data_IF_540963408531
#
_entry.id   IF_540963408531
#
_cell.length_a   1.000
_cell.length_b   1.000
_cell.length_c   1.000
_cell.angle_alpha   90.00
_cell.angle_beta   90.00
_cell.angle_gamma   90.00
#
_symmetry.space_group_name_H-M   'P 1'
#
loop_
_entity.id
_entity.type
_entity.pdbx_description
1 polymer ?
#
# COMPACT_ATOMS: atom_id res chain seq x y z
N UNK A 1 -2.91 -9.99 17.18
CA UNK A 1 -2.69 -9.77 16.20
C UNK A 1 -4.43 -8.59 15.92
N UNK A 2 -4.35 -7.71 15.61
CA UNK A 2 -5.35 -6.49 15.84
C UNK A 2 -6.72 -6.58 15.39
N UNK A 3 -8.05 -7.09 15.85
CA UNK A 3 -9.41 -7.32 14.51
C UNK A 3 -9.60 -5.77 13.86
N UNK A 4 -9.07 -4.64 14.23
CA UNK A 4 -9.47 -3.36 13.60
C UNK A 4 -8.23 -2.83 13.63
N UNK A 5 -7.86 -1.51 12.73
CA UNK A 5 -6.99 -1.08 11.96
C UNK A 5 -7.81 1.02 12.52
N UNK A 6 -7.34 1.79 12.81
CA UNK A 6 -7.70 3.38 13.14
C UNK A 6 -7.10 3.85 12.11
N UNK A 7 -7.12 4.35 11.16
CA UNK A 7 -6.25 5.42 9.72
C UNK A 7 -7.26 6.98 10.37
N UNK A 8 -5.93 7.71 10.98
CA UNK A 8 -6.29 8.79 11.03
C UNK A 8 -4.57 9.64 10.38
N UNK A 9 -5.07 10.59 9.44
CA UNK A 9 -4.00 11.61 8.78
C UNK A 9 -4.57 12.35 8.16
N UNK A 10 -3.74 13.79 7.52
CA UNK A 10 -4.57 14.75 6.60
C UNK A 10 -4.35 14.35 5.28
N UNK A 11 -5.17 15.07 4.73
CA UNK A 11 -5.09 15.30 2.87
C UNK A 11 -4.03 15.86 2.69
N UNK A 12 -2.89 16.19 1.84
CA UNK A 12 -1.86 16.05 1.24
C UNK A 12 -2.00 16.35 -0.13
N UNK A 13 -2.56 17.75 -0.76
CA UNK A 13 -2.91 17.85 -2.23
C UNK A 13 -3.35 16.26 -2.94
N UNK A 14 -4.37 16.45 -2.11
CA UNK A 14 -5.69 15.32 -2.94
C UNK A 14 -5.31 14.21 -2.96
N UNK A 15 -4.09 13.54 -2.07
CA UNK A 15 -4.02 12.17 -1.53
C UNK A 15 -3.42 12.17 0.05
N UNK A 16 -3.43 10.57 1.05
CA UNK A 16 -2.74 10.71 1.79
C UNK A 16 -1.39 11.07 1.86
N UNK A 17 -0.80 11.04 2.85
CA UNK A 17 0.47 11.00 3.40
C UNK A 17 1.76 10.12 2.38
N UNK A 18 2.20 9.84 2.37
CA UNK A 18 3.66 9.86 1.71
C UNK A 18 4.01 8.70 2.51
N UNK A 19 3.94 8.95 3.84
CA UNK A 19 4.41 7.60 4.73
C UNK A 19 3.55 6.33 4.58
N UNK A 20 2.01 6.96 4.73
CA UNK A 20 0.95 6.29 5.12
C UNK A 20 0.52 5.35 3.67
N UNK A 21 0.82 5.95 2.60
CA UNK A 21 0.83 5.39 1.47
C UNK A 21 2.00 4.42 1.06
N UNK A 22 3.40 4.63 1.93
CA UNK A 22 4.29 3.69 1.75
C UNK A 22 3.99 2.09 2.53
N UNK A 23 3.38 2.13 3.66
CA UNK A 23 2.57 1.46 4.55
C UNK A 23 2.01 0.66 4.10
N UNK A 24 0.64 1.17 3.16
CA UNK A 24 0.06 0.32 2.16
C UNK A 24 0.58 -0.50 1.47
N UNK A 25 1.54 0.56 0.54
CA UNK A 25 2.27 -0.47 -0.43
C UNK A 25 2.94 -1.20 -0.28
N UNK A 26 3.22 -1.64 1.33
CA UNK A 26 3.76 -2.86 1.58
C UNK A 26 3.17 -4.03 1.96
N UNK A 27 2.05 -3.71 2.37
CA UNK A 27 0.69 -4.72 2.81
C UNK A 27 -0.25 -5.36 1.40
N UNK A 28 0.37 -5.01 0.42
CA UNK A 28 0.27 -6.56 -1.06
C UNK A 28 0.71 -7.46 -0.75
N UNK A 29 1.50 -7.96 -0.13
CA UNK A 29 1.84 -9.54 -0.15
C UNK A 29 1.03 -10.18 0.87
N UNK A 30 0.85 -9.41 1.71
CA UNK A 30 -0.36 -9.43 3.10
C UNK A 30 -1.40 -10.97 2.76
N UNK A 31 -2.02 -10.38 1.84
CA UNK A 31 -3.34 -11.14 1.30
C UNK A 31 -3.32 -12.42 1.02
N UNK A 32 -2.42 -13.37 1.27
CA UNK A 32 -2.40 -14.62 0.98
C UNK A 32 -0.76 -14.75 -0.11
N UNK A 33 -0.52 -16.20 0.00
CA UNK A 33 0.79 -16.26 -0.20
C UNK A 33 0.87 -17.96 -0.11
N UNK A 34 2.27 -18.35 -0.56
CA UNK A 34 2.67 -19.65 -0.20
C UNK A 34 3.49 -19.89 1.47
N UNK A 35 2.25 -20.24 2.68
CA UNK A 35 3.28 -20.26 3.76
C UNK A 35 4.04 -21.64 4.22
N UNK A 36 3.99 -22.60 3.10
CA UNK A 36 5.07 -23.94 2.93
C UNK A 36 6.09 -23.50 2.02
N UNK A 37 7.07 -22.44 2.64
CA UNK A 37 8.23 -22.66 1.56
C UNK A 37 8.50 -23.76 1.56
N UNK A 38 8.60 -24.94 2.02
CA UNK A 38 9.27 -26.09 1.63
C UNK A 38 8.38 -26.54 0.59
N UNK A 39 7.33 -26.54 -0.03
CA UNK A 39 7.07 -27.22 -1.15
C UNK A 39 7.64 -26.55 -2.56
N UNK A 40 8.40 -25.10 -2.24
CA UNK A 40 8.81 -24.99 -3.64
C UNK A 40 10.62 -24.66 -3.39
N UNK A 41 11.20 -25.23 -2.83
CA UNK A 41 12.57 -25.51 -2.18
C UNK A 41 13.18 -24.41 -1.62
N UNK A 42 12.49 -23.33 -1.18
CA UNK A 42 13.23 -21.80 -0.75
C UNK A 42 12.64 -21.24 -1.62
N UNK A 43 13.25 -20.70 -2.49
CA UNK A 43 13.23 -19.64 -3.66
C UNK A 43 13.08 -20.02 -5.17
N UNK A 44 12.39 -21.49 -5.68
CA UNK A 44 12.44 -21.97 -6.57
C UNK A 44 11.48 -21.44 -7.71
N UNK A 45 11.56 -21.01 -8.45
CA UNK A 45 10.44 -20.04 -9.65
C UNK A 45 9.82 -20.95 -10.19
N UNK A 46 10.31 -21.92 -10.65
CA UNK A 46 9.95 -23.63 -11.80
C UNK A 46 8.06 -23.85 -10.72
N UNK A 47 8.90 -24.16 -9.37
CA UNK A 47 8.02 -25.49 -8.17
C UNK A 47 6.97 -24.30 -7.54
N UNK A 48 7.45 -22.71 -7.25
CA UNK A 48 6.09 -21.93 -7.27
C UNK A 48 5.23 -21.72 -8.80
N UNK A 49 5.92 -21.64 -9.39
CA UNK A 49 5.21 -21.36 -10.64
C UNK A 49 3.58 -22.70 -10.91
N UNK A 50 4.36 -23.85 -10.66
CA UNK A 50 3.75 -25.24 -10.79
C UNK A 50 2.75 -25.22 -9.69
N UNK A 51 3.07 -24.94 -8.21
CA UNK A 51 2.39 -24.85 -6.96
C UNK A 51 1.10 -23.57 -7.26
N UNK A 52 1.34 -23.02 -7.97
CA UNK A 52 0.49 -21.21 -8.42
C UNK A 52 -0.93 -22.39 -9.30
N UNK A 53 -0.53 -23.32 -10.14
CA UNK A 53 -1.40 -24.17 -10.66
C UNK A 53 -2.27 -25.34 -10.11
N UNK A 54 -2.01 -25.69 -9.26
CA UNK A 54 -2.52 -26.93 -8.12
C UNK A 54 -3.47 -26.40 -7.39
N UNK A 55 -4.39 -27.46 -6.80
CA UNK A 55 -4.96 -27.81 -6.65
C UNK A 55 -4.99 -27.36 -4.62
N UNK A 56 -3.72 -27.65 -4.33
CA UNK A 56 -3.37 -27.70 -2.71
C UNK A 56 -3.12 -25.90 -2.66
N UNK A 57 -2.99 -24.91 -3.93
CA UNK A 57 -2.80 -23.77 -3.58
C UNK A 57 -3.90 -22.78 -3.24
N UNK A 58 -5.22 -23.25 -3.63
CA UNK A 58 -6.69 -23.15 -3.45
C UNK A 58 -6.94 -23.24 -1.55
N UNK A 59 -5.69 -23.82 -1.13
CA UNK A 59 -6.00 -24.35 0.41
C UNK A 59 -4.95 -23.65 1.17
N UNK A 60 -3.97 -22.97 0.47
CA UNK A 60 -2.59 -22.35 1.17
C UNK A 60 -2.82 -20.81 1.19
N UNK A 61 -3.40 -20.36 -0.59
CA UNK A 61 -3.54 -19.15 -0.14
C UNK A 61 -4.79 -18.64 0.58
N UNK A 62 -4.65 -18.33 1.88
CA UNK A 62 -5.65 -18.14 2.45
C UNK A 62 -5.38 -16.44 2.81
N UNK A 63 -6.37 -15.93 2.57
CA UNK A 63 -6.43 -14.35 2.80
C UNK A 63 -6.20 -14.23 4.43
N UNK A 64 -4.98 -13.57 4.90
CA UNK A 64 -4.71 -12.74 6.55
C UNK A 64 -5.22 -12.05 7.16
N UNK A 65 -5.90 -11.22 6.14
CA UNK A 65 -6.53 -10.04 6.51
C UNK A 65 -7.86 -9.73 6.42
N UNK A 66 -8.48 -11.10 5.78
CA UNK A 66 -9.86 -11.29 5.99
C UNK A 66 -10.90 -10.92 7.29
N UNK A 67 -11.76 -10.20 6.92
CA UNK A 67 -12.99 -9.49 7.85
C UNK A 67 -12.40 -9.13 9.35
N UNK A 68 -11.03 -8.40 8.74
CA UNK A 68 -10.50 -6.86 10.08
C UNK A 68 -11.77 -6.15 9.09
N UNK A 69 -11.30 -5.00 10.07
CA UNK A 69 -11.99 -3.73 9.87
C UNK A 69 -11.24 -2.67 10.03
N UNK A 70 -11.36 -1.64 8.99
CA UNK A 70 -10.35 -0.55 8.92
C UNK A 70 -11.33 0.78 8.56
N UNK A 71 -11.46 1.78 9.47
CA UNK A 71 -11.73 2.74 9.69
C UNK A 71 -10.47 3.96 9.05
N UNK A 72 -11.31 4.99 8.84
CA UNK A 72 -10.28 6.47 7.93
C UNK A 72 -11.50 7.56 8.42
N UNK A 73 -10.38 8.15 9.40
CA UNK A 73 -10.03 9.76 9.75
C UNK A 73 -9.59 10.61 8.74
N UNK A 74 -9.87 11.71 7.96
CA UNK A 74 -9.03 12.08 7.04
C UNK A 74 -9.68 13.67 7.47
N UNK A 75 -7.98 14.37 7.32
CA UNK A 75 -8.85 16.14 7.39
C UNK A 75 -8.19 17.17 6.93
N UNK A 76 -8.47 18.27 6.65
CA UNK A 76 -7.56 18.85 5.10
C UNK A 76 -7.78 20.80 6.25
N UNK A 77 -6.87 20.92 5.81
CA UNK A 77 -6.49 22.66 5.83
C UNK A 77 -7.48 23.01 4.40
N UNK A 78 -8.80 24.26 4.80
CA UNK A 78 -9.54 24.37 3.48
C UNK A 78 -8.83 25.66 2.95
N UNK A 79 -7.22 25.62 2.71
CA UNK A 79 -6.75 26.93 2.12
C UNK A 79 -6.63 28.09 2.35
N UNK A 80 -6.76 28.44 3.86
CA UNK A 80 -6.76 29.70 4.56
C UNK A 80 -7.55 30.57 3.97
N UNK A 81 -6.85 31.67 4.24
CA UNK A 81 -7.46 33.20 3.50
C UNK A 81 -7.22 33.16 2.04
N UNK A 82 -6.51 32.15 1.12
CA UNK A 82 -5.88 32.14 -0.13
C UNK A 82 -6.45 32.22 -1.09
N UNK A 83 -8.12 32.01 -1.32
CA UNK A 83 -8.89 31.25 -2.18
C UNK A 83 -9.51 32.51 -2.48
N UNK A 84 -9.85 32.94 -4.05
CA UNK A 84 -10.42 33.93 -4.38
C UNK A 84 -11.96 33.65 -4.51
N UNK A 85 -12.91 34.51 -4.83
CA UNK A 85 -14.14 34.03 -5.12
C UNK A 85 -15.16 33.14 -5.96
N UNK A 86 -14.20 32.82 -6.87
CA UNK A 86 -14.00 31.72 -7.93
C UNK A 86 -13.71 30.22 -7.43
N UNK A 87 -12.88 30.15 -6.58
CA UNK A 87 -12.59 29.15 -6.10
C UNK A 87 -11.07 28.82 -5.99
N UNK A 88 -9.97 29.71 -6.65
CA UNK A 88 -8.61 29.33 -6.82
C UNK A 88 -7.73 30.57 -6.07
N UNK A 89 -6.47 30.06 -6.09
CA UNK A 89 -5.85 30.79 -5.41
C UNK A 89 -5.40 31.88 -5.67
N UNK A 90 -5.50 33.27 -4.99
CA UNK A 90 -5.34 34.57 -5.09
C UNK A 90 -4.01 35.19 -5.78
N UNK A 91 -2.69 34.13 -5.63
CA UNK A 91 -1.74 33.95 -5.99
C UNK A 91 -1.04 33.63 -7.35
N UNK A 92 -2.12 33.09 -8.08
CA UNK A 92 -1.66 31.90 -9.68
C UNK A 92 -1.99 33.40 -10.63
N UNK A 93 -0.81 33.37 -11.05
CA UNK A 93 -0.87 34.15 -12.38
C UNK A 93 -1.19 33.68 -13.56
N UNK A 94 -1.44 32.17 -13.28
CA UNK A 94 -1.66 31.33 -14.84
C UNK A 94 -2.72 30.66 -13.83
N UNK A 95 -3.95 30.93 -13.44
CA UNK A 95 -4.96 30.63 -13.47
C UNK A 95 -5.99 29.58 -13.85
N UNK A 96 -5.44 29.83 -15.38
CA UNK A 96 -6.19 29.03 -16.49
C UNK A 96 -5.87 27.20 -16.56
N UNK A 97 -4.63 26.88 -15.79
CA UNK A 97 -4.98 25.71 -15.06
C UNK A 97 -4.79 25.01 -13.84
N UNK A 98 -6.38 25.83 -13.70
CA UNK A 98 -6.64 25.48 -11.95
C UNK A 98 -7.94 25.80 -12.23
N UNK A 99 -8.86 24.71 -13.04
CA UNK A 99 -10.31 24.71 -12.73
C UNK A 99 -10.87 24.12 -11.51
N UNK A 100 -11.82 24.65 -10.69
CA UNK A 100 -12.09 24.23 -9.31
C UNK A 100 -13.16 23.45 -9.89
N UNK A 101 -13.58 23.16 -10.88
CA UNK A 101 -14.63 22.54 -11.30
C UNK A 101 -14.27 20.93 -11.69
N UNK A 102 -13.21 21.02 -12.04
CA UNK A 102 -12.32 19.54 -12.38
C UNK A 102 -11.42 19.00 -10.99
N UNK A 103 -11.46 19.51 -10.34
CA UNK A 103 -11.05 18.96 -8.84
C UNK A 103 -11.22 17.71 -8.83
N UNK A 104 -10.16 16.83 -8.52
CA UNK A 104 -10.47 15.28 -8.26
C UNK A 104 -11.56 14.19 -7.75
N UNK A 105 -12.18 14.88 -6.99
CA UNK A 105 -12.62 14.62 -5.90
C UNK A 105 -14.27 15.53 -5.74
N UNK A 106 -15.20 15.16 -5.65
CA UNK A 106 -16.48 16.28 -4.94
C UNK A 106 -16.19 16.20 -3.60
N UNK A 107 -15.94 14.97 -2.64
CA UNK A 107 -16.12 15.10 -1.21
C UNK A 107 -14.39 14.64 -1.35
N UNK A 108 -13.95 15.54 -0.64
CA UNK A 108 -12.41 15.01 -0.25
C UNK A 108 -11.97 13.79 0.65
N UNK A 109 -12.75 13.19 1.31
CA UNK A 109 -12.48 11.87 1.92
C UNK A 109 -11.69 11.21 0.50
N UNK A 110 -12.40 10.97 -0.53
CA UNK A 110 -11.90 10.09 -1.45
C UNK A 110 -10.29 10.22 -2.56
N UNK A 111 -9.84 11.06 -1.65
CA UNK A 111 -8.41 11.12 -1.70
C UNK A 111 -7.89 10.17 -0.68
N UNK A 112 -8.57 9.60 -0.06
CA UNK A 112 -8.21 8.39 0.91
C UNK A 112 -8.80 6.55 -0.35
N UNK A 113 -9.19 7.40 -1.25
CA UNK A 113 -9.69 5.79 -1.75
C UNK A 113 -9.05 4.83 -2.21
N UNK A 114 -7.66 5.21 -2.75
CA UNK A 114 -6.96 4.17 -3.11
C UNK A 114 -6.47 3.25 -1.95
N UNK A 115 -6.65 4.13 -0.69
CA UNK A 115 -5.95 2.98 0.45
C UNK A 115 -7.46 1.91 0.50
N UNK A 116 -8.84 2.81 0.72
CA UNK A 116 -9.85 1.92 1.37
C UNK A 116 -10.05 0.81 0.07
N UNK A 117 -9.92 1.16 -1.09
CA UNK A 117 -10.12 0.20 -2.06
C UNK A 117 -8.94 -1.12 -1.93
N UNK A 118 -8.05 -0.64 -1.87
CA UNK A 118 -6.57 -1.98 -0.98
C UNK A 118 -7.29 -2.28 0.00
N UNK A 119 -7.58 -1.52 1.41
CA UNK A 119 -8.62 -2.68 2.43
C UNK A 119 -9.61 -3.52 1.65
N UNK A 120 -10.35 -2.92 1.00
CA UNK A 120 -11.72 -4.03 0.47
C UNK A 120 -11.26 -5.09 -0.73
N UNK A 121 -10.10 -4.64 -1.04
CA UNK A 121 -9.84 -5.84 -2.37
C UNK A 121 -8.85 -7.00 -1.24
N UNK A 122 -8.45 -6.42 -0.38
CA UNK A 122 -7.76 -7.45 0.42
C UNK A 122 -8.69 -7.97 1.60
N UNK A 123 -9.89 -7.83 1.57
CA UNK A 123 -11.02 -8.87 2.49
C UNK A 123 -11.26 -8.15 4.04
N UNK A 124 -10.44 -7.18 4.20
CA UNK A 124 -10.38 -6.05 5.07
C UNK A 124 -11.97 -4.97 4.67
N UNK A 125 -12.83 -5.24 5.65
CA UNK A 125 -14.12 -4.20 6.03
C UNK A 125 -13.48 -3.10 5.85
N UNK A 126 -13.78 -2.48 5.45
CA UNK A 126 -13.88 -0.47 5.46
C UNK A 126 -15.45 0.30 4.74
N UNK A 127 -16.55 0.33 5.88
CA UNK A 127 -17.29 0.95 5.38
C UNK A 127 -17.76 2.61 5.23
N UNK A 128 -18.28 2.57 4.74
CA UNK A 128 -18.19 4.57 4.62
C UNK A 128 -18.63 4.81 5.31
N UNK A 129 -19.43 4.60 6.35
CA UNK A 129 -19.77 5.22 7.50
C UNK A 129 -18.60 5.50 8.39
N UNK A 130 -17.63 4.53 8.38
CA UNK A 130 -16.30 4.92 9.06
C UNK A 130 -15.38 5.50 8.52
N UNK A 131 -15.75 6.17 7.25
CA UNK A 131 -15.04 7.01 6.30
C UNK A 131 -15.38 8.42 6.27
N UNK A 132 -14.66 8.86 7.36
CA UNK A 132 -14.66 10.14 6.96
C UNK A 132 -13.51 11.34 6.86
N UNK A 133 -14.18 12.69 6.33
CA UNK A 133 -13.17 13.94 6.33
C UNK A 133 -14.04 14.64 6.71
N UNK A 134 -12.95 15.97 7.57
CA UNK A 134 -13.00 17.24 8.43
C UNK A 134 -11.81 18.04 7.31
N UNK A 135 -12.88 19.18 7.26
CA UNK A 135 -12.05 20.58 6.82
C UNK A 135 -12.05 21.60 7.85
N UNK A 136 -11.04 21.89 7.97
CA UNK A 136 -11.18 23.24 8.78
C UNK A 136 -9.96 24.30 8.49
N UNK A 137 -9.49 25.68 9.07
CA UNK A 137 -8.68 26.75 8.83
C UNK A 137 -9.08 27.72 7.73
N UNK A 138 -10.83 27.34 6.89
CA UNK A 138 -11.44 28.18 6.10
C UNK A 138 -11.30 29.42 6.06
N UNK A 139 -10.74 30.59 5.49
CA UNK A 139 -10.75 32.07 5.94
C UNK A 139 -9.69 32.50 6.80
N UNK A 140 -8.75 31.51 7.45
CA UNK A 140 -7.94 31.65 8.42
C UNK A 140 -6.49 32.36 7.74
N UNK A 141 -5.34 32.61 8.19
CA UNK A 141 -4.33 32.91 8.11
C UNK A 141 -3.77 31.25 8.47
N UNK A 142 -2.49 31.16 7.77
CA UNK A 142 -1.81 29.83 8.26
C UNK A 142 -1.21 29.92 9.22
N UNK A 143 -0.88 31.12 10.11
CA UNK A 143 -0.19 31.03 11.05
C UNK A 143 -1.23 30.62 12.34
N UNK A 144 -2.67 31.10 11.98
CA UNK A 144 -3.53 30.75 13.14
C UNK A 144 -4.59 29.52 12.88
N UNK A 145 -3.85 28.89 12.38
CA UNK A 145 -4.30 27.26 11.91
C UNK A 145 -3.24 26.29 12.13
N UNK A 146 -2.51 25.89 13.14
CA UNK A 146 -1.83 25.60 13.90
C UNK A 146 -2.14 24.23 14.79
N UNK A 147 -1.52 22.95 15.35
CA UNK A 147 -2.18 22.21 15.85
C UNK A 147 -2.34 22.74 17.53
N UNK A 148 -2.20 23.63 17.99
CA UNK A 148 -2.81 24.71 18.92
C UNK A 148 -4.18 25.25 18.61
N UNK A 149 -4.49 25.44 17.63
CA UNK A 149 -5.76 26.13 16.97
C UNK A 149 -7.21 25.18 16.58
N UNK A 150 -6.27 24.18 16.66
CA UNK A 150 -7.63 23.16 16.61
C UNK A 150 -8.28 22.64 17.67
N UNK A 151 -7.72 23.30 19.09
CA UNK A 151 -8.66 23.12 20.33
C UNK A 151 -9.67 24.16 20.20
N UNK A 152 -9.80 25.66 19.35
CA UNK A 152 -10.80 26.33 19.39
C UNK A 152 -11.59 26.01 17.99
N UNK A 153 -11.32 25.40 17.36
CA UNK A 153 -12.24 24.17 16.33
C UNK A 153 -13.63 23.50 16.74
N UNK A 154 -14.72 23.55 17.20
CA UNK A 154 -15.49 22.83 18.50
C UNK A 154 -15.64 21.67 17.61
N UNK A 155 -15.68 21.33 16.21
CA UNK A 155 -16.88 20.44 15.05
C UNK A 155 -15.49 19.79 14.75
N UNK A 156 -14.31 19.83 14.83
CA UNK A 156 -13.23 19.13 14.89
C UNK A 156 -13.24 17.93 15.93
N UNK A 157 -12.86 18.08 17.01
CA UNK A 157 -13.06 17.56 18.33
C UNK A 157 -14.40 16.66 17.94
N UNK A 158 -15.22 17.16 18.04
CA UNK A 158 -16.76 16.70 18.27
C UNK A 158 -17.03 15.38 17.01
N UNK A 159 -16.26 16.00 15.96
CA UNK A 159 -16.29 14.66 14.78
C UNK A 159 -15.90 13.97 15.42
N UNK A 160 -14.43 14.44 15.44
CA UNK A 160 -13.48 12.80 15.96
C UNK A 160 -13.62 12.00 17.08
N UNK A 161 -14.68 13.14 17.62
CA UNK A 161 -15.46 11.80 18.94
C UNK A 161 -16.36 10.78 18.35
N UNK A 162 -17.13 11.28 17.59
CA UNK A 162 -18.29 10.90 17.00
C UNK A 162 -18.06 9.28 16.29
N UNK A 163 -16.62 10.02 15.37
CA UNK A 163 -16.51 9.00 14.81
C UNK A 163 -15.70 7.84 15.18
N UNK A 164 -15.19 7.91 16.44
CA UNK A 164 -14.33 6.97 17.17
C UNK A 164 -15.37 6.39 18.24
N UNK A 165 -16.20 6.77 18.58
CA UNK A 165 -17.43 5.83 19.33
C UNK A 165 -18.08 5.15 18.33
N UNK A 166 -18.42 5.58 16.82
CA UNK A 166 -18.94 4.64 15.35
C UNK A 166 -17.81 3.39 15.67
N UNK A 167 -16.66 3.82 14.99
CA UNK A 167 -15.59 2.63 15.46
C UNK A 167 -15.30 1.83 16.36
N UNK A 168 -15.53 2.64 17.28
CA UNK A 168 -15.43 1.48 18.65
C UNK A 168 -16.66 0.39 19.05
N UNK A 169 -17.78 1.40 18.68
CA UNK A 169 -19.62 0.28 18.60
C UNK A 169 -19.57 -0.57 17.34
N UNK A 170 -18.76 -0.04 16.22
CA UNK A 170 -18.73 -1.34 15.34
C UNK A 170 -17.97 -2.71 15.71
N UNK A 171 -16.53 -2.43 15.91
CA UNK A 171 -15.54 -3.09 16.32
C UNK A 171 -16.35 -4.26 17.25
N UNK A 172 -16.47 -3.38 18.69
CA UNK A 172 -17.36 -4.00 19.68
C UNK A 172 -18.31 -4.88 19.24
N UNK A 173 -19.36 -4.89 18.42
CA UNK A 173 -20.75 -5.52 18.48
C UNK A 173 -20.05 -6.57 17.18
N UNK A 174 -19.21 -6.33 16.20
CA UNK A 174 -18.23 -7.76 15.26
C UNK A 174 -17.80 -8.38 16.39
N UNK A 175 -16.91 -7.81 17.19
CA UNK A 175 -16.16 -9.32 17.88
C UNK A 175 -14.74 -9.47 17.77
N UNK A 176 -14.03 -10.08 18.26
CA UNK A 176 -12.89 -10.66 17.67
C UNK A 176 -12.85 -11.51 16.17
N UNK A 177 -11.83 -11.27 15.77
CA UNK A 177 -11.46 -11.85 14.18
C UNK A 177 -10.46 -13.05 14.41
N UNK A 178 -11.46 -14.12 14.46
CA UNK A 178 -9.88 -15.47 14.76
C UNK A 178 -8.91 -15.58 14.11
N UNK A 179 -7.59 -15.65 14.45
CA UNK A 179 -6.35 -15.77 13.97
C UNK A 179 -6.20 -16.88 12.73
N UNK A 180 -5.76 -16.76 11.45
CA UNK A 180 -5.98 -17.58 10.62
C UNK A 180 -4.86 -18.78 10.97
N UNK A 181 -5.17 -20.15 10.05
CA UNK A 181 -4.03 -20.77 10.57
C UNK A 181 -2.82 -20.53 10.36
N UNK A 182 -2.31 -20.14 9.17
CA UNK A 182 -0.89 -19.60 9.40
C UNK A 182 -0.51 -17.77 10.01
N UNK A 183 0.25 -18.48 10.95
CA UNK A 183 0.51 -17.08 11.77
C UNK A 183 2.17 -16.66 11.50
N UNK A 184 2.11 -15.57 11.46
CA UNK A 184 3.52 -15.15 11.83
C UNK A 184 4.44 -14.60 13.28
N UNK A 185 3.17 -14.49 13.77
CA UNK A 185 3.76 -14.81 15.47
C UNK A 185 3.68 -15.67 15.82
N UNK A 186 5.29 -16.08 16.75
CA UNK A 186 5.58 -17.25 17.37
C UNK A 186 6.14 -18.19 15.90
N UNK A 187 6.33 -17.75 14.72
CA UNK A 187 6.69 -18.47 13.94
C UNK A 187 8.55 -18.02 14.11
N UNK A 188 9.20 -19.41 14.16
CA UNK A 188 10.50 -19.54 14.15
C UNK A 188 11.06 -19.85 12.24
N UNK A 189 11.63 -19.15 11.48
CA UNK A 189 12.05 -19.40 10.23
C UNK A 189 13.30 -20.61 10.19
N UNK A 190 13.27 -21.97 9.47
CA UNK A 190 14.28 -22.49 9.19
C UNK A 190 15.59 -21.86 8.44
N UNK A 191 16.47 -22.68 8.53
CA UNK A 191 17.73 -22.17 8.19
C UNK A 191 17.63 -23.03 6.99
N UNK A 192 18.22 -21.56 5.38
CA UNK A 192 18.28 -22.08 4.01
C UNK A 192 19.68 -22.07 3.17
N UNK A 193 20.56 -22.30 4.58
CA UNK A 193 22.37 -22.52 3.74
C UNK A 193 22.47 -23.42 2.41
N UNK A 194 22.11 -24.40 2.41
CA UNK A 194 22.21 -25.80 1.21
C UNK A 194 21.22 -25.01 -0.52
N UNK A 195 20.12 -24.23 0.36
CA UNK A 195 19.21 -23.53 -0.68
C UNK A 195 19.75 -22.58 -1.28
N UNK A 196 20.18 -21.82 -0.39
CA UNK A 196 21.00 -20.43 -0.95
C UNK A 196 22.24 -20.99 -1.60
N UNK A 197 23.28 -22.38 -1.45
CA UNK A 197 24.01 -22.55 -2.08
C UNK A 197 23.76 -22.76 -4.05
N UNK A 198 22.25 -23.01 -3.69
CA UNK A 198 21.82 -23.54 -5.27
C UNK A 198 21.30 -22.51 -5.61
N UNK A 199 20.58 -21.27 -5.23
CA UNK A 199 20.05 -20.46 -6.32
C UNK A 199 21.60 -19.64 -6.05
N UNK A 200 22.52 -19.59 -5.86
CA UNK A 200 23.91 -18.58 -6.27
C UNK A 200 24.11 -19.41 -7.55
N UNK A 201 24.60 -20.91 -7.36
CA UNK A 201 24.82 -21.86 -8.75
C UNK A 201 24.01 -21.05 -9.64
N UNK A 202 22.40 -21.03 -9.59
CA UNK A 202 21.58 -20.70 -10.83
C UNK A 202 21.98 -19.29 -10.74
N UNK A 203 22.25 -18.36 -10.17
CA UNK A 203 21.99 -16.99 -10.44
C UNK A 203 23.78 -16.85 -11.32
N UNK A 204 24.24 -17.78 -10.85
CA UNK A 204 26.10 -17.74 -11.94
C UNK A 204 25.88 -18.46 -13.02
N UNK A 205 24.89 -19.39 -13.54
CA UNK A 205 24.38 -19.91 -14.99
C UNK A 205 23.41 -18.82 -15.29
N UNK A 206 22.89 -17.58 -15.05
CA UNK A 206 21.13 -17.08 -15.38
C UNK A 206 22.78 -15.73 -16.09
N UNK A 207 24.01 -15.67 -14.99
CA UNK A 207 25.02 -15.08 -15.45
C UNK A 207 25.62 -14.73 -16.82
N UNK A 208 25.84 -16.02 -17.20
CA UNK A 208 26.61 -16.95 -18.66
C UNK A 208 25.35 -17.05 -19.44
N UNK A 209 24.35 -16.72 -19.89
CA UNK A 209 23.06 -16.93 -20.72
C UNK A 209 22.56 -18.42 -20.50
N UNK A 210 22.77 -19.43 -19.45
CA UNK A 210 22.84 -20.87 -19.38
C UNK A 210 21.17 -20.61 -18.52
N UNK A 211 20.41 -19.64 -18.90
CA UNK A 211 18.96 -20.02 -18.09
C UNK A 211 18.24 -21.65 -18.14
N UNK A 212 18.04 -21.98 -16.78
CA UNK A 212 17.41 -23.15 -16.99
C UNK A 212 16.36 -23.79 -18.31
N UNK A 213 16.50 -24.55 -18.49
CA UNK A 213 15.38 -25.12 -19.66
C UNK A 213 14.09 -24.89 -19.48
N UNK A 214 13.19 -24.69 -20.52
CA UNK A 214 11.72 -24.28 -20.19
C UNK A 214 11.30 -23.03 -19.62
N UNK A 215 12.37 -22.39 -18.79
CA UNK A 215 11.98 -21.32 -17.77
C UNK A 215 11.33 -20.05 -18.44
N UNK A 216 11.17 -19.32 -17.56
CA UNK A 216 10.84 -18.11 -17.97
C UNK A 216 11.25 -16.97 -18.89
N UNK A 217 13.25 -17.28 -17.92
CA UNK A 217 14.41 -16.61 -18.49
C UNK A 217 14.45 -17.05 -20.30
N UNK A 218 14.76 -18.45 -20.30
CA UNK A 218 14.85 -19.52 -21.29
C UNK A 218 13.97 -18.79 -22.85
N UNK A 219 12.69 -18.65 -22.33
CA UNK A 219 12.22 -18.36 -23.45
C UNK A 219 11.78 -16.80 -23.74
N UNK A 220 12.83 -15.80 -22.80
CA UNK A 220 12.83 -14.52 -23.12
C UNK A 220 14.37 -14.31 -23.99
N UNK A 221 15.43 -15.17 -23.78
CA UNK A 221 16.31 -15.09 -24.34
C UNK A 221 16.07 -15.73 -25.87
N UNK A 222 14.95 -17.06 -25.77
CA UNK A 222 14.99 -16.99 -27.45
C UNK A 222 14.43 -16.20 -28.29
N UNK A 223 13.39 -15.75 -27.73
CA UNK A 223 12.70 -14.52 -28.04
C UNK A 223 13.41 -13.65 -28.25
N UNK A 224 14.79 -13.29 -27.98
CA UNK A 224 15.81 -11.99 -28.27
C UNK A 224 14.84 -11.01 -27.21
N UNK A 225 14.04 -10.79 -26.44
CA UNK A 225 13.83 -10.21 -25.16
C UNK A 225 14.44 -9.93 -24.12
N UNK A 226 15.76 -10.51 -23.51
CA UNK A 226 16.83 -10.65 -22.79
C UNK A 226 18.28 -10.92 -23.11
N UNK A 227 18.53 -9.39 -23.04
CA UNK A 227 20.11 -9.06 -23.63
C UNK A 227 21.06 -8.87 -22.36
N UNK A 228 20.48 -9.39 -20.90
CA UNK A 228 20.79 -8.91 -19.65
C UNK A 228 22.34 -10.25 -19.32
N UNK A 229 22.98 -10.45 -20.66
CA UNK A 229 23.71 -11.38 -20.06
C UNK A 229 25.19 -10.89 -19.32
N UNK A 230 25.39 -10.67 -18.19
CA UNK A 230 26.40 -9.85 -17.82
C UNK A 230 27.35 -10.48 -16.52
N UNK A 231 28.13 -10.63 -16.68
CA UNK A 231 29.50 -10.52 -15.79
C UNK A 231 29.43 -9.50 -14.21
N UNK A 232 28.72 -8.42 -14.83
CA UNK A 232 29.02 -7.54 -13.98
C UNK A 232 27.58 -6.97 -13.63
N UNK A 233 26.34 -7.42 -13.21
CA UNK A 233 24.84 -7.52 -12.83
C UNK A 233 24.90 -6.19 -11.70
N UNK A 234 26.10 -5.54 -10.92
CA UNK A 234 26.37 -4.53 -10.20
C UNK A 234 26.29 -3.26 -10.68
N UNK A 235 26.71 -3.20 -11.99
CA UNK A 235 27.73 -1.87 -12.35
C UNK A 235 26.03 -1.41 -13.03
N UNK A 236 25.58 -0.08 -12.77
CA UNK A 236 24.71 0.75 -13.59
C UNK A 236 24.87 0.46 -15.23
N UNK A 237 23.59 0.57 -15.60
CA UNK A 237 23.45 1.34 -17.54
C UNK A 237 24.52 1.68 -17.70
N UNK A 238 24.89 3.44 -16.99
CA UNK A 238 25.77 5.03 -17.14
C UNK A 238 27.21 4.11 -16.89
N UNK A 239 27.16 3.17 -15.92
CA UNK A 239 28.73 2.73 -16.02
C UNK A 239 29.60 2.07 -17.33
N UNK A 240 28.62 1.26 -17.23
CA UNK A 240 28.89 0.52 -18.43
C UNK A 240 29.11 1.18 -19.67
N UNK A 241 28.16 2.01 -20.29
CA UNK A 241 28.44 3.02 -21.49
C UNK A 241 29.49 3.62 -21.00
N UNK A 242 29.91 4.18 -20.16
CA UNK A 242 31.10 4.80 -19.93
C UNK A 242 32.39 4.49 -20.08
N UNK A 243 32.94 3.07 -19.85
CA UNK A 243 34.03 1.69 -19.99
C UNK A 243 33.83 1.25 -21.12
N UNK A 244 32.85 1.86 -22.52
CA UNK A 244 32.90 1.02 -23.80
C UNK A 244 33.32 2.35 -24.92
#
# INVERSE_FOLDING_TARGET
MADAWAIIGPVNWYGPTSNLKLFFDRLVCMNGGNPREDLIEHKNPELAMKLEHSQEWKQLRINHLEGRTAAFYCYGDGGGDEMDTSGRPEILRHSEYFDPEKEPFEDMRDAYAPLVWQCRYGGVEAPDHLWRYVEFGRGKKYSDNQAEDMTTEPDVFRSFDDWANAFAAFVSKKGRVKPGQYRAYGYEAPGHKMADVQLAWRGIRMRFGRPPEGSSPAKQQDAGLNQDVTLSPKKGEGEKLREE
#
